data_IF_513497004034
#
_entry.id   IF_513497004034
#
_cell.length_a   1.000
_cell.length_b   1.000
_cell.length_c   1.000
_cell.angle_alpha   90.00
_cell.angle_beta   90.00
_cell.angle_gamma   90.00
#
_symmetry.space_group_name_H-M   'P 1'
#
loop_
_entity.id
_entity.type
_entity.pdbx_description
1 polymer ?
#
# COMPACT_ATOMS: atom_id res chain seq x y z
N UNK A 1 33.16 -30.38 13.62
CA UNK A 1 32.18 -31.01 13.07
C UNK A 1 30.85 -30.66 13.59
N UNK A 2 30.51 -29.32 13.32
CA UNK A 2 29.26 -28.79 13.64
C UNK A 2 28.09 -29.19 12.66
N UNK A 3 26.90 -30.37 12.63
CA UNK A 3 25.97 -31.04 11.81
C UNK A 3 25.09 -29.75 11.94
N UNK A 4 25.34 -29.01 10.50
CA UNK A 4 23.98 -28.51 10.43
C UNK A 4 22.44 -28.49 10.53
N UNK A 5 21.85 -28.61 11.20
CA UNK A 5 20.44 -28.72 11.10
C UNK A 5 19.37 -28.27 10.03
N UNK A 6 19.77 -29.31 9.19
CA UNK A 6 18.43 -28.52 8.37
C UNK A 6 17.28 -28.62 8.23
N UNK A 7 16.78 -27.55 8.85
CA UNK A 7 14.67 -27.46 9.00
C UNK A 7 14.70 -27.93 8.18
N UNK A 8 13.75 -28.68 7.84
CA UNK A 8 12.37 -28.64 6.32
C UNK A 8 12.07 -27.50 6.39
N UNK A 9 12.35 -26.97 5.10
CA UNK A 9 10.81 -25.99 4.59
C UNK A 9 9.44 -26.02 5.39
N UNK A 10 9.31 -25.24 6.01
CA UNK A 10 7.37 -25.25 6.22
C UNK A 10 6.79 -25.01 5.18
N UNK A 11 5.75 -26.46 5.49
CA UNK A 11 4.70 -26.48 4.02
C UNK A 11 3.73 -26.14 4.26
N UNK A 12 3.05 -25.50 3.95
CA UNK A 12 1.76 -24.56 3.50
C UNK A 12 0.99 -25.70 2.74
N UNK A 13 0.00 -26.31 3.38
CA UNK A 13 -0.84 -27.56 2.50
C UNK A 13 0.04 -28.44 2.35
N UNK A 14 0.30 -28.83 1.13
CA UNK A 14 1.31 -29.70 0.55
C UNK A 14 2.42 -28.99 -0.48
N UNK A 15 2.71 -27.74 -0.39
CA UNK A 15 3.72 -26.97 -1.10
C UNK A 15 4.25 -26.20 -0.27
N UNK A 16 5.29 -25.92 -0.52
CA UNK A 16 6.99 -24.97 0.04
C UNK A 16 6.29 -23.71 -0.26
N UNK A 17 6.44 -22.65 0.58
CA UNK A 17 6.54 -21.52 -0.01
C UNK A 17 7.39 -21.21 -1.62
N UNK A 18 8.49 -21.96 -2.02
CA UNK A 18 9.33 -21.82 -2.81
C UNK A 18 8.09 -21.95 -3.99
N UNK A 19 7.52 -23.18 -4.40
CA UNK A 19 6.65 -24.07 -4.92
C UNK A 19 5.52 -22.93 -5.16
N UNK A 20 4.81 -22.56 -4.16
CA UNK A 20 3.91 -21.37 -4.51
C UNK A 20 4.51 -20.31 -4.98
N UNK A 21 5.51 -19.62 -4.91
CA UNK A 21 6.16 -18.66 -5.89
C UNK A 21 6.58 -18.79 -7.08
N UNK A 22 6.61 -20.10 -7.41
CA UNK A 22 7.06 -20.70 -8.96
C UNK A 22 5.37 -20.93 -9.39
N UNK A 23 4.51 -21.49 -8.89
CA UNK A 23 3.02 -21.44 -9.48
C UNK A 23 2.33 -19.96 -9.66
N UNK A 24 2.48 -19.10 -8.74
CA UNK A 24 2.29 -17.53 -9.06
C UNK A 24 3.01 -17.19 -10.38
N UNK A 25 3.99 -17.09 -10.22
CA UNK A 25 5.10 -16.75 -11.74
C UNK A 25 4.32 -17.36 -12.81
N UNK A 26 3.88 -18.61 -12.66
CA UNK A 26 3.38 -19.63 -13.98
C UNK A 26 2.16 -19.09 -14.28
N UNK A 27 1.36 -17.99 -13.23
CA UNK A 27 0.28 -17.47 -13.71
C UNK A 27 -0.97 -18.14 -12.61
N UNK A 28 -0.90 -19.41 -12.13
CA UNK A 28 -1.62 -19.63 -10.79
C UNK A 28 -2.47 -19.06 -10.10
N UNK A 29 -3.31 -17.91 -10.01
CA UNK A 29 -4.33 -17.21 -9.26
C UNK A 29 -4.24 -17.79 -7.75
N UNK A 30 -4.71 -18.79 -7.52
CA UNK A 30 -4.47 -19.89 -6.24
C UNK A 30 -3.38 -19.77 -5.83
N UNK A 31 -2.42 -19.74 -6.16
CA UNK A 31 -0.99 -19.65 -5.50
C UNK A 31 -0.63 -18.21 -5.02
N UNK A 32 -1.18 -17.31 -6.12
CA UNK A 32 -0.85 -15.73 -5.93
C UNK A 32 -1.71 -15.65 -4.55
N UNK A 33 -3.18 -16.04 -4.29
CA UNK A 33 -4.10 -15.77 -3.35
C UNK A 33 -3.65 -16.33 -2.34
N UNK A 34 -2.64 -17.66 -2.73
CA UNK A 34 -2.46 -18.15 -0.90
C UNK A 34 -1.31 -17.42 -0.53
N UNK A 35 -0.23 -17.01 -1.60
CA UNK A 35 1.19 -16.21 -0.72
C UNK A 35 0.28 -14.75 -0.13
N UNK A 36 -0.61 -13.90 -0.63
CA UNK A 36 -1.13 -13.14 -0.12
C UNK A 36 -1.30 -12.95 1.02
N UNK A 37 -2.07 -13.74 1.28
CA UNK A 37 -2.75 -14.49 2.61
C UNK A 37 -1.89 -14.62 3.93
N UNK A 38 -0.28 -15.44 3.31
CA UNK A 38 0.46 -15.65 4.19
C UNK A 38 1.02 -14.19 4.54
N UNK A 39 1.55 -13.43 3.37
CA UNK A 39 2.05 -11.73 3.93
C UNK A 39 1.13 -11.17 4.64
N UNK A 40 -0.45 -11.55 4.57
CA UNK A 40 -1.47 -10.55 5.47
C UNK A 40 -1.61 -11.44 7.16
N UNK A 41 -1.07 -12.91 7.24
CA UNK A 41 -1.25 -13.46 8.38
C UNK A 41 0.02 -13.45 9.12
N UNK A 42 1.27 -12.38 8.31
CA UNK A 42 2.52 -12.11 8.80
C UNK A 42 3.23 -13.61 9.31
N UNK A 43 3.74 -13.32 10.36
CA UNK A 43 5.04 -14.06 11.40
C UNK A 43 5.61 -15.00 9.85
N UNK A 44 6.56 -15.73 10.93
CA UNK A 44 7.76 -16.65 9.74
C UNK A 44 7.59 -17.14 8.50
N UNK A 45 6.41 -17.56 8.02
CA UNK A 45 5.77 -18.02 6.75
C UNK A 45 5.76 -16.52 5.93
N UNK A 46 5.30 -15.21 6.31
CA UNK A 46 5.03 -13.84 5.63
C UNK A 46 6.84 -13.39 5.61
N UNK A 47 8.11 -13.51 5.93
CA UNK A 47 9.26 -13.52 6.39
C UNK A 47 9.64 -14.69 4.89
N UNK A 48 9.19 -15.58 5.43
CA UNK A 48 10.12 -16.81 3.69
C UNK A 48 9.24 -16.43 2.27
N UNK A 49 8.02 -16.01 2.13
CA UNK A 49 7.59 -15.36 1.52
C UNK A 49 8.95 -14.00 0.85
N UNK A 50 8.77 -13.52 1.78
CA UNK A 50 9.54 -12.41 1.42
C UNK A 50 10.99 -12.44 1.21
N UNK A 51 11.99 -13.40 1.49
CA UNK A 51 12.80 -13.84 1.11
C UNK A 51 12.74 -14.28 -0.37
N UNK A 52 11.72 -15.27 -0.39
CA UNK A 52 11.63 -15.91 -1.50
C UNK A 52 10.99 -14.89 -2.71
N UNK A 53 10.91 -13.97 -2.80
CA UNK A 53 10.38 -12.84 -3.52
C UNK A 53 11.19 -11.94 -3.86
N UNK A 54 12.13 -11.59 -2.55
CA UNK A 54 12.92 -10.48 -2.66
C UNK A 54 13.87 -10.19 -4.16
N UNK A 55 14.63 -10.97 -4.90
CA UNK A 55 15.38 -11.08 -5.94
C UNK A 55 14.09 -11.20 -7.46
N UNK A 56 13.06 -10.95 -7.10
CA UNK A 56 11.95 -11.21 -8.06
C UNK A 56 10.87 -9.97 -8.28
N UNK A 57 11.19 -8.75 -7.99
CA UNK A 57 10.94 -7.58 -8.03
C UNK A 57 11.51 -6.19 -8.63
N UNK A 58 10.65 -5.03 -8.52
CA UNK A 58 11.02 -4.03 -9.55
C UNK A 58 10.76 -4.03 -10.84
N UNK A 59 9.89 -4.66 -10.81
CA UNK A 59 9.11 -4.21 -12.71
C UNK A 59 7.50 -3.96 -12.62
N UNK A 60 6.70 -4.28 -11.78
CA UNK A 60 5.32 -3.50 -11.82
C UNK A 60 5.54 -2.10 -11.57
N UNK A 61 4.49 -1.38 -12.08
CA UNK A 61 3.96 0.15 -11.65
C UNK A 61 3.35 -0.04 -10.64
N UNK A 62 3.63 0.54 -8.97
CA UNK A 62 2.19 0.97 -8.23
C UNK A 62 2.18 2.07 -8.29
N UNK A 63 0.77 2.21 -8.88
CA UNK A 63 -0.15 3.37 -8.59
C UNK A 63 -1.09 3.05 -7.69
N UNK A 64 -0.46 4.17 -6.44
CA UNK A 64 -1.64 4.10 -5.23
C UNK A 64 -2.58 5.52 -5.68
N UNK A 65 -4.53 4.31 -5.40
CA UNK A 65 -5.15 5.87 -5.58
C UNK A 65 -5.97 6.02 -4.46
N UNK A 66 -6.05 7.03 -4.08
CA UNK A 66 -6.70 7.87 -2.83
C UNK A 66 -7.83 9.19 -3.12
N UNK A 67 -8.17 9.23 -2.54
CA UNK A 67 -9.20 10.32 -2.37
C UNK A 67 -10.38 10.59 -1.19
N UNK A 68 -11.21 11.39 -0.73
CA UNK A 68 -12.12 11.23 -0.02
C UNK A 68 -13.26 10.31 -0.64
N UNK A 69 -14.33 9.39 0.52
CA UNK A 69 -15.21 9.10 0.29
C UNK A 69 -16.16 9.31 -0.37
N UNK A 70 -16.73 8.80 -1.37
CA UNK A 70 -17.73 8.55 -2.43
C UNK A 70 -16.75 9.37 -3.89
N UNK A 71 -15.99 9.56 -3.98
CA UNK A 71 -15.12 10.34 -5.16
C UNK A 71 -15.07 9.21 -6.04
N UNK A 72 -15.74 7.98 -6.02
CA UNK A 72 -15.40 6.60 -6.82
C UNK A 72 -14.41 6.43 -7.51
N UNK A 73 -13.25 6.15 -6.81
CA UNK A 73 -12.23 5.64 -6.78
C UNK A 73 -12.20 4.15 -6.99
N UNK A 74 -13.02 3.45 -6.44
CA UNK A 74 -13.48 2.16 -7.14
C UNK A 74 -13.84 1.50 -8.67
N UNK A 75 -14.64 2.81 -8.25
CA UNK A 75 -15.17 2.58 -10.13
C UNK A 75 -13.90 3.16 -11.42
N UNK A 76 -13.28 4.01 -10.51
CA UNK A 76 -12.42 4.61 -11.30
C UNK A 76 -11.15 3.31 -11.74
N UNK A 77 -11.16 3.14 -10.48
CA UNK A 77 -9.84 1.70 -10.56
C UNK A 77 -10.46 0.64 -11.26
N UNK A 78 -11.53 0.25 -11.45
CA UNK A 78 -12.06 -1.26 -11.88
C UNK A 78 -12.27 -0.73 -13.82
N UNK A 79 -12.44 0.71 -14.09
CA UNK A 79 -12.76 1.38 -15.13
C UNK A 79 -11.06 1.32 -16.12
N UNK A 80 -10.42 1.74 -15.18
CA UNK A 80 -8.77 1.88 -15.73
C UNK A 80 -8.32 0.51 -15.99
N UNK A 81 -7.93 -0.51 -14.64
CA UNK A 81 -7.41 -1.72 -14.68
C UNK A 81 -8.60 -2.32 -15.76
N UNK A 82 -9.41 -2.15 -16.05
CA UNK A 82 -10.22 -2.90 -17.10
C UNK A 82 -9.53 -2.93 -18.52
N UNK A 83 -9.30 -1.21 -19.06
CA UNK A 83 -8.92 -0.68 -19.99
C UNK A 83 -7.68 -1.19 -20.29
N UNK A 84 -7.28 -1.85 -19.08
CA UNK A 84 -5.41 -1.80 -18.93
C UNK A 84 -5.45 -3.26 -19.55
N UNK A 85 -6.18 -4.46 -18.70
CA UNK A 85 -6.35 -5.68 -18.91
C UNK A 85 -6.74 -6.22 -20.73
N UNK A 86 -7.67 -4.96 -21.19
CA UNK A 86 -7.79 -5.37 -22.67
C UNK A 86 -6.75 -4.84 -23.28
N UNK A 87 -6.13 -3.89 -22.78
CA UNK A 87 -4.38 -3.61 -23.77
C UNK A 87 -3.64 -4.82 -23.68
N UNK A 88 -3.76 -6.06 -22.91
CA UNK A 88 -3.06 -6.87 -23.01
C UNK A 88 -2.34 -6.76 -21.62
N UNK A 89 -2.52 -5.84 -20.42
CA UNK A 89 -1.02 -5.66 -19.66
C UNK A 89 -2.13 -6.91 -18.74
N UNK A 90 -1.08 -7.11 -17.56
CA UNK A 90 -2.21 -7.81 -16.16
C UNK A 90 -2.09 -6.86 -14.89
N UNK A 91 -2.58 -6.11 -15.01
CA UNK A 91 -3.17 -5.28 -13.73
C UNK A 91 -3.37 -6.20 -12.80
N UNK A 92 -3.18 -5.71 -11.20
CA UNK A 92 -3.39 -6.66 -10.08
C UNK A 92 -4.35 -5.27 -9.31
N UNK A 93 -5.03 -5.43 -8.46
CA UNK A 93 -5.75 -4.48 -7.54
C UNK A 93 -5.80 -4.99 -5.86
N UNK A 94 -5.34 -4.24 -5.09
CA UNK A 94 -4.96 -4.51 -3.57
C UNK A 94 -6.34 -3.52 -3.36
N UNK A 95 -7.55 -3.68 -2.74
CA UNK A 95 -8.52 -3.04 -2.06
C UNK A 95 -7.73 -3.11 -0.75
N UNK A 96 -7.88 -1.52 0.21
CA UNK A 96 -7.23 -1.62 1.72
C UNK A 96 -8.68 -0.79 1.91
N UNK A 97 -9.74 -1.96 2.92
CA UNK A 97 -11.11 -1.07 3.65
C UNK A 97 -10.24 -0.98 4.75
N UNK A 98 -11.37 -0.16 5.66
CA UNK A 98 -11.09 -0.25 7.12
C UNK A 98 -12.14 -1.17 7.49
N UNK A 99 -11.41 -2.21 8.37
CA UNK A 99 -12.05 -3.46 9.35
C UNK A 99 -13.37 -2.97 10.01
N UNK A 100 -14.53 -4.09 9.33
CA UNK A 100 -15.62 -3.84 9.87
C UNK A 100 -15.54 -3.84 11.76
N UNK A 101 -15.96 -3.26 12.31
CA UNK A 101 -15.92 -3.41 13.79
C UNK A 101 -16.96 -4.30 13.90
N UNK A 102 -17.56 -5.04 13.15
CA UNK A 102 -18.21 -5.96 14.00
C UNK A 102 -17.93 -7.59 13.02
N UNK A 103 -17.36 -7.44 12.31
CA UNK A 103 -16.57 -9.03 11.63
C UNK A 103 -15.11 -9.03 11.33
N UNK A 104 -14.84 -7.59 11.78
CA UNK A 104 -12.97 -7.69 11.26
C UNK A 104 -12.59 -7.81 9.94
N UNK A 105 -13.56 -8.26 9.30
CA UNK A 105 -13.37 -8.48 7.54
C UNK A 105 -13.20 -7.02 6.96
N UNK A 106 -12.97 -7.11 5.85
CA UNK A 106 -12.92 -6.01 5.04
C UNK A 106 -14.97 -5.86 4.75
N UNK A 107 -15.11 -5.04 4.36
CA UNK A 107 -16.70 -4.24 4.01
C UNK A 107 -16.96 -4.85 2.37
N UNK A 108 -18.17 -5.90 2.39
CA UNK A 108 -18.30 -6.73 1.05
C UNK A 108 -18.96 -5.50 -0.17
N UNK A 109 -18.78 -4.27 0.36
CA UNK A 109 -19.14 -3.01 -1.00
C UNK A 109 -18.22 -3.15 -2.23
N UNK A 110 -17.26 -3.19 -1.76
CA UNK A 110 -16.27 -3.18 -2.93
C UNK A 110 -16.05 -3.92 -4.12
N UNK A 111 -16.51 -5.27 -3.43
CA UNK A 111 -16.57 -6.72 -4.52
C UNK A 111 -17.67 -6.35 -5.69
N UNK A 112 -18.90 -5.67 -4.97
CA UNK A 112 -19.54 -5.78 -5.90
C UNK A 112 -19.27 -4.79 -7.16
N UNK A 113 -18.69 -3.69 -7.37
CA UNK A 113 -18.61 -2.75 -7.48
C UNK A 113 -17.32 -3.03 -8.57
N UNK A 114 -16.29 -3.95 -8.90
CA UNK A 114 -15.70 -4.73 -9.50
C UNK A 114 -15.81 -5.91 -10.14
N UNK A 115 -16.76 -6.40 -10.06
CA UNK A 115 -17.15 -7.84 -11.21
C UNK A 115 -16.99 -7.59 -12.41
N UNK A 116 -17.06 -6.31 -13.14
CA UNK A 116 -16.47 -6.44 -14.68
C UNK A 116 -14.99 -5.86 -14.36
N UNK A 117 -14.13 -5.55 -14.01
CA UNK A 117 -12.64 -5.69 -13.88
C UNK A 117 -12.01 -7.24 -13.73
N UNK A 118 -13.12 -8.42 -12.82
CA UNK A 118 -12.81 -9.56 -12.34
C UNK A 118 -13.19 -10.50 -13.68
N UNK A 119 -14.13 -9.83 -14.37
CA UNK A 119 -14.49 -10.58 -15.67
C UNK A 119 -13.13 -10.31 -16.74
N UNK A 120 -13.01 -8.95 -16.74
CA UNK A 120 -11.70 -8.75 -17.66
C UNK A 120 -10.83 -9.96 -17.39
N UNK A 121 -10.48 -10.18 -16.18
CA UNK A 121 -9.48 -11.12 -16.01
C UNK A 121 -8.40 -10.06 -14.64
N UNK A 122 -9.01 -9.20 -14.57
CA UNK A 122 -7.73 -8.18 -13.47
C UNK A 122 -7.54 -9.23 -11.89
N UNK A 123 -6.36 -9.57 -11.14
CA UNK A 123 -6.13 -9.83 -9.95
C UNK A 123 -6.96 -8.62 -9.15
N UNK A 124 -8.19 -9.51 -8.41
CA UNK A 124 -8.27 -8.33 -7.22
C UNK A 124 -8.12 -9.17 -5.85
N UNK A 125 -7.51 -8.20 -5.01
CA UNK A 125 -7.98 -9.06 -3.13
C UNK A 125 -8.35 -7.31 -2.86
N UNK A 126 -9.04 -7.98 -1.87
CA UNK A 126 -9.37 -7.16 -0.90
C UNK A 126 -8.48 -7.34 0.79
N UNK A 127 -8.22 -6.49 1.79
CA UNK A 127 -7.75 -6.68 2.89
C UNK A 127 -8.10 -5.75 3.66
N UNK A 128 -8.41 -6.10 5.23
CA UNK A 128 -8.84 -5.40 6.14
C UNK A 128 -7.46 -4.80 7.03
N UNK A 129 -7.88 -3.50 7.53
CA UNK A 129 -7.23 -2.71 8.23
C UNK A 129 -6.77 -3.49 9.92
N UNK A 130 -7.34 -4.18 10.49
CA UNK A 130 -8.12 -5.15 11.56
C UNK A 130 -7.82 -4.43 12.68
N UNK A 131 -7.80 -3.36 12.57
CA UNK A 131 -7.53 -2.14 14.00
C UNK A 131 -6.52 -1.64 13.92
N UNK A 132 -5.17 -2.43 13.62
CA UNK A 132 -3.76 -2.11 14.12
C UNK A 132 -3.21 -1.23 12.74
N UNK A 133 -2.96 0.15 13.19
CA UNK A 133 -2.34 1.27 12.46
C UNK A 133 -1.15 0.90 11.72
N UNK A 134 0.17 -0.19 12.24
CA UNK A 134 1.03 -0.83 11.75
C UNK A 134 0.91 -2.20 10.89
N UNK A 135 0.08 -2.77 10.90
CA UNK A 135 -0.58 -3.99 10.37
C UNK A 135 -0.42 -3.93 9.45
N UNK A 136 -1.04 -2.72 8.60
CA UNK A 136 -1.15 -2.37 7.07
C UNK A 136 0.14 -1.46 6.87
N UNK A 137 1.01 -1.01 7.51
CA UNK A 137 1.90 -0.30 7.05
C UNK A 137 2.89 -1.56 6.25
N UNK A 138 3.23 -3.13 7.39
CA UNK A 138 3.84 -4.43 6.79
C UNK A 138 3.48 -4.79 6.06
N UNK A 139 1.92 -5.52 5.72
CA UNK A 139 1.10 -5.93 4.96
C UNK A 139 1.54 -5.40 3.65
N UNK A 140 0.81 -4.11 2.86
CA UNK A 140 1.05 -3.57 1.44
C UNK A 140 2.04 -3.94 0.90
N UNK A 141 3.22 -3.74 1.21
CA UNK A 141 4.47 -3.80 0.37
C UNK A 141 4.83 -4.91 0.57
N UNK A 142 4.81 -5.84 1.19
CA UNK A 142 4.97 -7.68 1.33
C UNK A 142 4.17 -7.97 0.14
N UNK A 143 2.63 -7.43 -0.08
CA UNK A 143 1.46 -8.18 -0.96
C UNK A 143 1.71 -7.50 -2.20
N UNK A 144 2.49 -6.19 -2.31
CA UNK A 144 2.76 -5.36 -3.43
C UNK A 144 3.79 -6.58 -4.41
N UNK A 145 5.22 -6.73 -3.62
CA UNK A 145 5.88 -7.68 -4.18
C UNK A 145 5.91 -9.10 -4.31
N UNK A 146 4.47 -10.09 -4.09
CA UNK A 146 4.10 -11.02 -4.23
C UNK A 146 3.75 -10.62 -5.85
N UNK A 147 3.13 -10.05 -5.94
CA UNK A 147 2.28 -9.65 -7.16
C UNK A 147 3.39 -9.03 -8.13
N UNK A 148 4.07 -8.27 -8.07
CA UNK A 148 5.11 -7.79 -8.77
C UNK A 148 5.78 -9.10 -9.11
N UNK A 149 6.43 -9.97 -8.30
CA UNK A 149 6.71 -11.28 -8.37
C UNK A 149 6.11 -12.27 -9.17
N UNK A 150 4.89 -12.31 -9.41
CA UNK A 150 4.15 -12.70 -9.98
C UNK A 150 3.87 -12.30 -11.69
N UNK A 151 4.39 -11.39 -11.51
CA UNK A 151 4.46 -10.85 -12.73
C UNK A 151 2.99 -10.04 -13.15
N UNK A 152 2.51 -9.39 -11.81
CA UNK A 152 1.09 -8.42 -12.63
C UNK A 152 1.76 -6.99 -12.81
N UNK A 153 1.26 -6.27 -13.60
CA UNK A 153 1.75 -4.68 -14.07
C UNK A 153 0.44 -3.95 -14.70
N UNK A 154 -0.11 -3.07 -13.97
CA UNK A 154 0.44 -2.20 -12.75
C UNK A 154 0.01 -3.45 -12.00
N UNK A 155 0.51 -2.90 -10.06
CA UNK A 155 -0.29 -3.24 -9.08
C UNK A 155 -0.69 -1.41 -8.63
N UNK A 156 -2.44 -2.07 -8.78
CA UNK A 156 -3.13 -0.73 -8.10
C UNK A 156 -3.14 -1.12 -6.55
N UNK A 157 -2.95 0.06 -5.74
CA UNK A 157 -3.37 0.05 -4.57
C UNK A 157 -4.44 1.31 -3.53
N UNK A 158 -5.52 0.93 -3.67
CA UNK A 158 -6.70 1.26 -3.54
C UNK A 158 -7.20 1.72 -2.19
N UNK A 159 -7.04 2.76 -1.52
CA UNK A 159 -7.78 3.26 -0.28
C UNK A 159 -9.29 3.50 -0.34
N UNK A 160 -10.62 2.91 1.13
CA UNK A 160 -11.40 3.63 1.17
C UNK A 160 -11.56 4.83 1.40
N UNK A 161 -10.60 5.66 1.58
CA UNK A 161 -10.27 7.45 1.84
C UNK A 161 -11.07 7.34 3.06
N UNK A 162 -10.11 7.19 4.76
CA UNK A 162 -10.35 7.90 5.63
C UNK A 162 -8.89 7.59 6.25
N UNK A 163 -8.45 9.18 6.41
CA UNK A 163 -7.18 9.24 7.34
C UNK A 163 -5.92 8.60 7.47
N UNK A 164 -5.21 8.06 7.81
CA UNK A 164 -3.89 7.56 7.99
C UNK A 164 -3.50 6.74 7.08
N UNK A 165 -4.06 5.91 6.21
CA UNK A 165 -4.00 5.04 5.36
C UNK A 165 -3.85 5.70 4.25
N UNK A 166 -4.57 7.13 3.70
CA UNK A 166 -4.04 7.62 2.55
C UNK A 166 -2.55 7.91 2.90
N UNK A 167 -1.28 8.53 3.95
CA UNK A 167 -0.77 8.49 3.50
C UNK A 167 0.37 7.32 3.54
N UNK A 168 -0.23 6.27 4.32
CA UNK A 168 0.94 4.98 4.13
C UNK A 168 0.27 4.27 2.87
N UNK A 169 -0.36 4.54 1.74
CA UNK A 169 -0.84 3.99 0.71
C UNK A 169 0.09 4.57 -0.43
N UNK A 170 0.37 6.05 -0.11
CA UNK A 170 0.97 7.25 -0.86
C UNK A 170 2.65 6.66 -0.61
N UNK A 171 3.27 6.53 0.75
CA UNK A 171 4.09 5.89 0.60
C UNK A 171 5.03 4.84 0.18
N UNK A 172 3.84 4.21 -0.45
CA UNK A 172 3.73 2.55 -0.79
C UNK A 172 3.87 2.64 -2.77
N UNK A 173 3.90 3.83 -3.06
CA UNK A 173 3.13 3.87 -4.36
C UNK A 173 4.44 4.53 -5.15
N UNK A 174 4.30 4.16 -6.63
CA UNK A 174 5.90 4.82 -7.23
C UNK A 174 4.63 6.10 -7.95
N UNK A 175 3.20 5.74 -8.08
CA UNK A 175 2.43 7.66 -8.87
C UNK A 175 1.55 7.34 -7.81
N UNK A 176 0.85 8.62 -7.13
CA UNK A 176 -0.36 8.67 -6.57
C UNK A 176 -1.45 9.43 -7.18
N UNK A 177 -2.31 8.97 -7.15
CA UNK A 177 -3.89 9.17 -7.79
C UNK A 177 -4.18 9.50 -7.08
N UNK A 178 -4.93 10.77 -7.16
CA UNK A 178 -5.14 11.51 -5.91
C UNK A 178 -7.09 11.62 -6.63
N UNK A 179 -7.89 11.01 -6.57
CA UNK A 179 -9.67 11.19 -7.11
C UNK A 179 -10.37 12.44 -6.38
N UNK A 180 -10.60 13.22 -7.05
CA UNK A 180 -11.88 14.29 -6.76
C UNK A 180 -12.55 13.93 -6.91
N UNK A 181 -13.86 15.18 -6.88
CA UNK A 181 -15.46 15.22 -7.40
C UNK A 181 -16.21 16.29 -7.12
N UNK A 182 -16.69 17.00 -8.26
CA UNK A 182 -17.48 17.94 -7.63
C UNK A 182 -18.28 18.61 -6.45
N UNK A 183 -18.58 19.82 -6.42
CA UNK A 183 -18.95 19.73 -5.13
C UNK A 183 -18.27 19.09 -3.77
N UNK A 184 -17.38 18.89 -3.85
CA UNK A 184 -16.14 18.48 -2.47
C UNK A 184 -15.69 19.72 -2.08
N UNK A 185 -15.69 21.03 -2.28
CA UNK A 185 -14.94 21.90 -1.62
C UNK A 185 -14.69 22.17 -0.38
N UNK A 186 -15.73 21.95 0.60
CA UNK A 186 -15.08 21.77 2.06
C UNK A 186 -14.45 20.52 2.70
N UNK A 187 -15.18 19.59 2.00
CA UNK A 187 -14.14 18.16 2.38
C UNK A 187 -12.76 18.14 1.84
N UNK A 188 -12.75 18.85 0.77
CA UNK A 188 -11.28 18.65 -0.01
C UNK A 188 -10.46 20.23 0.85
N UNK A 189 -10.70 20.90 0.93
CA UNK A 189 -10.93 22.37 2.28
C UNK A 189 -9.89 21.89 3.16
N UNK A 190 -10.69 20.73 3.84
CA UNK A 190 -10.12 20.20 5.12
C UNK A 190 -8.50 19.52 5.22
N UNK A 191 -8.52 18.60 3.77
CA UNK A 191 -7.40 17.69 3.53
C UNK A 191 -6.73 18.28 2.47
N UNK A 192 -6.54 19.51 1.99
CA UNK A 192 -5.67 20.28 0.96
C UNK A 192 -4.25 20.22 1.21
N UNK A 193 -3.90 20.12 2.13
CA UNK A 193 -2.36 20.45 2.13
C UNK A 193 -1.84 19.08 2.43
N UNK A 194 -2.20 18.11 2.73
CA UNK A 194 -2.05 16.56 2.76
C UNK A 194 -2.07 16.14 1.36
N UNK A 195 -2.96 16.34 0.73
CA UNK A 195 -3.62 15.33 -0.23
C UNK A 195 -2.52 16.43 -1.63
N UNK A 196 -2.44 17.58 -1.49
CA UNK A 196 -1.32 18.58 -2.33
C UNK A 196 -0.06 17.90 -2.65
N UNK A 197 0.71 17.39 -0.91
CA UNK A 197 1.60 17.01 -1.11
C UNK A 197 2.31 15.81 -1.13
N UNK A 198 1.06 14.85 -1.74
CA UNK A 198 1.25 13.49 -1.91
C UNK A 198 0.95 12.86 -3.29
N UNK A 199 0.47 13.81 -3.95
CA UNK A 199 -0.29 13.57 -5.33
C UNK A 199 0.73 13.78 -6.20
N UNK A 200 0.58 12.47 -7.49
CA UNK A 200 1.47 13.20 -8.56
C UNK A 200 0.53 13.14 -10.00
N UNK A 201 -0.63 12.64 -9.89
CA UNK A 201 -1.93 12.96 -10.50
C UNK A 201 -3.41 12.75 -9.99
N UNK A 202 -3.48 13.98 -10.44
CA UNK A 202 -5.32 14.11 -10.42
C UNK A 202 -6.52 14.06 -11.45
N UNK A 203 -7.57 12.79 -10.90
CA UNK A 203 -8.26 12.49 -11.76
C UNK A 203 -9.66 13.78 -10.51
N UNK A 204 -10.54 14.68 -11.47
CA UNK A 204 -11.30 15.02 -11.62
C UNK A 204 -12.61 14.11 -11.74
N UNK A 205 -12.81 13.14 -11.43
CA UNK A 205 -14.43 12.34 -12.09
C UNK A 205 -15.68 12.81 -11.46
N UNK A 206 -16.68 12.04 -12.20
CA UNK A 206 -17.87 12.64 -12.12
C UNK A 206 -17.63 13.57 -12.60
N UNK A 207 -17.18 14.30 -14.09
CA UNK A 207 -17.08 15.16 -14.80
C UNK A 207 -18.46 15.74 -15.68
N UNK A 208 -19.08 14.87 -16.04
CA UNK A 208 -20.56 14.91 -16.00
C UNK A 208 -21.61 15.74 -15.38
N UNK A 209 -21.01 15.58 -13.98
CA UNK A 209 -21.61 16.66 -13.18
C UNK A 209 -21.35 17.55 -13.22
N UNK A 210 -22.66 19.18 -12.84
CA UNK A 210 -22.37 20.54 -12.63
C UNK A 210 -21.09 20.61 -11.62
N UNK A 211 -20.92 21.87 -12.25
CA UNK A 211 -19.12 22.32 -11.21
C UNK A 211 -18.30 21.81 -11.67
N UNK A 212 -18.14 20.79 -12.64
CA UNK A 212 -16.52 20.15 -12.74
C UNK A 212 -15.32 20.33 -13.38
N UNK A 213 -15.80 22.10 -14.17
CA UNK A 213 -15.34 22.38 -15.01
C UNK A 213 -14.80 23.35 -13.33
N UNK A 214 -15.09 23.67 -12.15
CA UNK A 214 -14.59 24.64 -11.05
C UNK A 214 -14.11 24.05 -9.94
N UNK A 215 -13.88 22.81 -10.10
CA UNK A 215 -13.27 21.92 -9.43
C UNK A 215 -12.11 21.68 -9.82
N UNK A 216 -11.73 21.56 -11.40
CA UNK A 216 -10.47 21.97 -12.19
C UNK A 216 -10.15 22.74 -11.74
N UNK A 217 -10.53 23.79 -12.17
CA UNK A 217 -10.03 25.13 -11.97
C UNK A 217 -9.35 25.63 -10.17
N UNK A 218 -10.13 25.05 -9.46
CA UNK A 218 -9.81 25.12 -7.88
C UNK A 218 -8.52 24.35 -7.78
N UNK A 219 -8.31 22.83 -8.24
CA UNK A 219 -7.17 22.18 -8.36
C UNK A 219 -5.86 22.68 -9.05
N UNK A 220 -6.20 23.36 -10.52
CA UNK A 220 -5.32 24.66 -11.24
C UNK A 220 -4.94 25.87 -10.00
N UNK A 221 -5.80 26.39 -9.26
CA UNK A 221 -4.92 27.74 -8.83
C UNK A 221 -4.16 26.85 -7.81
N UNK A 222 -4.60 25.87 -7.19
CA UNK A 222 -4.42 25.45 -5.42
C UNK A 222 -2.45 25.07 -5.99
N UNK A 223 -2.50 24.17 -6.95
CA UNK A 223 -1.32 24.04 -7.90
C UNK A 223 -0.38 25.01 -7.71
N UNK A 224 -0.95 26.24 -8.29
CA UNK A 224 -0.13 27.30 -8.52
C UNK A 224 0.38 28.00 -7.93
N UNK A 225 -0.54 28.07 -6.48
CA UNK A 225 -0.22 28.25 -4.79
C UNK A 225 1.04 27.48 -4.25
N UNK A 226 0.80 26.34 -4.31
CA UNK A 226 1.98 25.59 -4.02
C UNK A 226 3.43 25.89 -5.15
N UNK A 227 3.18 25.85 -6.10
CA UNK A 227 4.58 26.43 -6.81
C UNK A 227 5.17 27.78 -6.13
N UNK A 228 4.94 28.54 -5.96
CA UNK A 228 4.71 29.96 -5.51
C UNK A 228 5.57 30.12 -3.77
N UNK A 229 4.82 29.21 -3.04
CA UNK A 229 5.25 28.89 -1.72
C UNK A 229 6.29 27.78 -2.01
N UNK A 230 6.81 26.89 -2.91
CA UNK A 230 7.74 26.05 -2.46
C UNK A 230 7.26 25.09 -1.97
N UNK A 231 6.22 24.77 -1.27
CA UNK A 231 5.65 23.15 -0.69
C UNK A 231 4.98 22.30 -2.03
N UNK A 232 6.39 21.76 -2.66
CA UNK A 232 6.27 20.68 -3.41
C UNK A 232 7.33 19.88 -2.76
N UNK A 233 6.95 18.09 -2.81
CA UNK A 233 7.21 16.88 -2.68
C UNK A 233 8.61 16.80 -3.28
N UNK A 234 9.57 16.64 -2.06
CA UNK A 234 11.12 16.62 -3.07
C UNK A 234 11.26 15.39 -3.84
N UNK A 235 11.44 15.24 -5.26
CA UNK A 235 11.68 14.29 -6.20
C UNK A 235 10.54 14.41 -7.50
N UNK A 236 9.18 15.12 -7.05
CA UNK A 236 8.58 15.18 -7.91
C UNK A 236 9.47 16.33 -9.05
N UNK A 237 9.45 15.88 -9.91
CA UNK A 237 9.69 16.46 -11.11
C UNK A 237 9.04 17.76 -12.07
N UNK A 238 7.70 17.11 -12.41
CA UNK A 238 6.54 17.99 -12.58
C UNK A 238 5.28 18.41 -12.27
N UNK A 239 4.85 19.39 -12.48
CA UNK A 239 3.40 19.76 -12.10
C UNK A 239 2.48 18.69 -11.96
N UNK A 240 1.83 18.07 -11.05
CA UNK A 240 0.84 17.13 -11.36
C UNK A 240 -0.29 17.50 -12.13
N UNK A 241 -0.26 16.55 -13.21
CA UNK A 241 -1.34 16.89 -14.58
C UNK A 241 -2.98 16.19 -13.20
N UNK A 242 -4.33 16.93 -14.48
CA UNK A 242 -5.37 16.80 -14.02
C UNK A 242 -6.11 16.41 -15.14
N UNK A 243 -6.37 15.16 -15.12
CA UNK A 243 -7.54 14.78 -16.08
C UNK A 243 -9.13 14.90 -15.25
N UNK A 244 -9.91 14.65 -16.19
CA UNK A 244 -11.24 14.79 -16.13
C UNK A 244 -11.71 13.41 -16.29
N UNK A 245 -12.25 12.89 -15.47
CA UNK A 245 -13.25 11.51 -15.71
C UNK A 245 -14.19 11.14 -15.77
N UNK A 246 -15.54 10.13 -16.07
CA UNK A 246 -16.45 9.84 -15.94
C UNK A 246 -16.18 8.21 -15.61
N UNK A 247 -16.05 7.63 -14.42
CA UNK A 247 -15.73 6.17 -14.50
C UNK A 247 -16.69 5.21 -14.72
N UNK A 248 -17.92 5.52 -14.78
CA UNK A 248 -19.56 4.94 -15.42
C UNK A 248 -19.92 4.93 -16.87
N UNK A 249 -18.83 5.75 -17.35
CA UNK A 249 -19.07 5.69 -18.99
C UNK A 249 -17.57 5.47 -19.66
N UNK A 250 -16.46 5.39 -19.23
CA UNK A 250 -14.98 5.13 -19.61
C UNK A 250 -14.69 6.58 -19.89
N UNK A 251 -15.24 7.48 -19.85
CA UNK A 251 -15.01 9.17 -20.43
C UNK A 251 -13.44 9.58 -19.61
N UNK A 252 -12.34 9.31 -20.35
CA UNK A 252 -11.50 10.65 -19.90
C UNK A 252 -10.37 9.40 -19.21
N UNK A 253 -11.39 7.91 -19.41
CA UNK A 253 -10.10 6.92 -18.79
C UNK A 253 -8.97 6.76 -19.63
N UNK A 254 -8.84 6.79 -20.48
CA UNK A 254 -7.94 6.15 -21.92
C UNK A 254 -6.89 7.26 -21.52
N UNK A 255 -7.46 8.36 -21.31
CA UNK A 255 -6.28 10.02 -20.77
C UNK A 255 -5.35 9.83 -19.83
N UNK A 256 -6.19 9.00 -19.14
CA UNK A 256 -6.16 8.86 -17.35
C UNK A 256 -4.65 7.81 -17.36
N UNK A 257 -5.18 6.65 -18.26
CA UNK A 257 -3.79 5.74 -18.76
C UNK A 257 -2.56 6.16 -18.73
N UNK A 258 -2.63 6.97 -20.48
CA UNK A 258 -2.02 7.61 -20.83
C UNK A 258 -1.21 8.75 -19.66
N UNK A 259 -1.92 9.09 -18.62
CA UNK A 259 -1.21 9.95 -17.72
C UNK A 259 -0.52 9.92 -16.86
N UNK A 260 -1.05 8.57 -16.17
CA UNK A 260 -0.17 7.03 -15.66
C UNK A 260 0.81 6.92 -16.43
N UNK A 261 1.22 6.27 -17.26
CA UNK A 261 2.18 5.72 -18.05
C UNK A 261 3.48 7.22 -18.03
N UNK A 262 2.96 8.12 -18.85
CA UNK A 262 3.73 9.03 -18.77
C UNK A 262 4.36 9.40 -17.42
N UNK A 263 3.59 9.47 -16.16
CA UNK A 263 4.53 10.11 -15.21
C UNK A 263 5.47 9.26 -15.00
N UNK A 264 5.16 7.92 -15.18
CA UNK A 264 6.43 6.44 -14.90
C UNK A 264 7.44 6.57 -15.87
N UNK A 265 7.58 7.25 -16.92
CA UNK A 265 8.35 7.19 -17.98
C UNK A 265 9.00 8.63 -17.45
N UNK A 266 8.77 9.85 -16.92
CA UNK A 266 9.44 10.74 -16.36
C UNK A 266 9.74 10.25 -15.16
N UNK A 267 9.29 9.56 -14.18
CA UNK A 267 10.08 8.96 -12.80
C UNK A 267 11.49 8.21 -13.27
N UNK A 268 11.35 7.23 -14.00
CA UNK A 268 12.63 6.45 -14.98
C UNK A 268 13.32 7.52 -15.68
N UNK A 269 13.19 8.23 -16.63
CA UNK A 269 14.22 9.38 -17.06
C UNK A 269 15.04 10.21 -16.11
N UNK A 270 14.36 10.77 -14.90
CA UNK A 270 14.48 11.24 -14.05
C UNK A 270 15.51 10.80 -13.02
N UNK A 271 15.20 9.39 -12.86
CA UNK A 271 16.01 8.64 -11.80
C UNK A 271 15.02 9.09 -10.55
N UNK A 272 14.16 9.39 -10.44
CA UNK A 272 13.44 9.92 -9.14
C UNK A 272 12.86 8.60 -9.10
N UNK A 273 12.47 7.60 -9.73
CA UNK A 273 11.86 5.77 -9.89
C UNK A 273 12.44 5.17 -8.35
N UNK A 274 14.28 5.27 -9.01
CA UNK A 274 14.92 4.57 -8.33
C UNK A 274 15.10 4.70 -6.80
N UNK A 275 14.99 6.07 -6.59
CA UNK A 275 15.17 7.41 -5.13
C UNK A 275 13.78 6.76 -4.38
N UNK A 276 12.48 6.28 -4.92
CA UNK A 276 11.55 6.29 -4.50
C UNK A 276 11.08 5.08 -3.92
N UNK A 277 11.78 4.24 -4.97
CA UNK A 277 11.52 2.78 -4.44
C UNK A 277 13.05 2.51 -2.95
N UNK A 278 13.85 3.20 -2.89
CA UNK A 278 14.40 2.37 -1.86
C UNK A 278 14.04 3.69 -0.81
N UNK A 279 13.31 4.53 -0.86
CA UNK A 279 12.88 5.82 0.57
C UNK A 279 11.82 4.49 0.90
N UNK A 280 10.81 3.88 -0.05
CA UNK A 280 9.64 2.63 0.25
C UNK A 280 10.51 1.68 1.28
N UNK A 281 11.53 1.06 0.51
CA UNK A 281 12.32 -0.05 0.86
C UNK A 281 12.59 0.44 2.69
N UNK A 282 13.44 2.02 2.85
CA UNK A 282 13.78 2.25 3.89
C UNK A 282 12.76 2.37 4.67
N UNK A 283 11.28 2.80 4.49
CA UNK A 283 10.53 2.93 5.05
C UNK A 283 10.20 1.24 5.73
N UNK A 284 9.34 0.56 5.11
CA UNK A 284 8.77 -0.86 5.12
C UNK A 284 10.38 -1.77 6.35
N UNK A 285 11.58 -1.29 6.27
CA UNK A 285 12.95 -1.47 7.44
C UNK A 285 12.29 -1.39 8.50
N UNK A 286 12.06 0.44 8.64
CA UNK A 286 11.97 0.74 9.47
C UNK A 286 10.39 0.43 10.75
N UNK A 287 9.53 0.38 9.03
CA UNK A 287 8.13 -0.38 9.95
C UNK A 287 8.34 -1.66 10.56
N UNK A 288 9.38 -2.77 10.22
CA UNK A 288 9.55 -3.89 10.36
C UNK A 288 10.10 -3.83 11.68
N UNK A 289 11.02 -3.37 11.96
CA UNK A 289 11.68 -2.80 12.93
C UNK A 289 11.33 -2.42 14.18
N UNK A 290 10.07 -1.82 14.25
CA UNK A 290 9.36 -1.24 14.95
C UNK A 290 8.69 -1.98 15.36
N UNK A 291 8.28 -2.82 14.75
CA UNK A 291 7.20 -3.76 14.75
C UNK A 291 7.40 -5.19 15.94
N UNK A 292 8.86 -5.35 15.29
CA UNK A 292 9.57 -6.55 16.10
C UNK A 292 10.36 -6.08 17.48
N UNK A 293 10.64 -4.67 17.68
CA UNK A 293 10.52 -3.96 19.10
C UNK A 293 9.91 -3.52 20.20
N UNK A 294 8.43 -3.90 19.44
CA UNK A 294 6.78 -3.81 20.05
C UNK A 294 7.16 -5.01 20.40
N UNK A 295 6.81 -6.20 19.77
CA UNK A 295 6.47 -7.74 20.00
C UNK A 295 7.43 -7.99 21.19
N UNK A 296 8.87 -7.54 20.86
CA UNK A 296 9.65 -8.12 22.21
C UNK A 296 9.51 -7.65 23.52
N UNK A 297 9.47 -5.98 23.45
CA UNK A 297 9.07 -5.29 24.31
C UNK A 297 7.35 -5.68 25.04
N UNK A 298 7.04 -5.98 24.56
CA UNK A 298 5.44 -6.91 24.79
C UNK A 298 5.68 -8.41 26.18
N UNK A 299 6.53 -8.90 25.17
CA UNK A 299 6.86 -10.29 25.92
C UNK A 299 7.54 -9.80 27.04
N UNK A 300 8.69 -9.47 26.86
CA UNK A 300 9.66 -8.50 28.15
C UNK A 300 8.68 -8.45 29.62
N UNK A 301 7.84 -7.44 28.79
CA UNK A 301 7.29 -7.05 30.23
C UNK A 301 5.86 -8.39 30.55
N UNK A 302 5.29 -8.92 29.35
CA UNK A 302 4.71 -10.22 29.73
C UNK A 302 5.73 -10.96 31.14
N UNK A 303 6.83 -11.22 30.68
CA UNK A 303 7.92 -12.05 31.33
C UNK A 303 8.10 -11.51 32.73
N UNK A 304 8.37 -10.19 33.05
CA UNK A 304 8.31 -9.38 34.16
C UNK A 304 7.51 -9.54 34.86
N UNK A 305 6.28 -9.69 34.61
CA UNK A 305 4.45 -9.52 34.87
C UNK A 305 4.31 -10.89 36.04
N UNK A 306 4.92 -11.81 35.12
CA UNK A 306 5.01 -13.66 35.78
C UNK A 306 5.67 -13.45 36.48
N UNK A 307 7.50 -13.68 36.29
CA UNK A 307 8.11 -13.77 37.18
C UNK A 307 8.36 -12.70 38.33
N UNK A 308 7.52 -11.90 38.91
CA UNK A 308 7.68 -10.74 40.23
C UNK A 308 8.93 -9.51 39.76
N UNK A 309 9.74 -9.62 38.72
CA UNK A 309 10.76 -8.84 38.83
C UNK A 309 10.57 -7.62 38.21
N UNK A 310 9.13 -7.52 38.41
CA UNK A 310 8.32 -5.73 37.61
C UNK A 310 7.82 -5.34 39.75
N UNK A 311 8.15 -6.02 40.62
CA UNK A 311 7.60 -5.95 41.69
C UNK A 311 8.22 -4.87 42.69
N UNK A 312 7.31 -3.70 43.06
CA UNK A 312 8.60 -2.97 44.00
C UNK A 312 9.73 -1.66 42.87
N UNK A 313 9.73 -1.75 41.55
CA UNK A 313 10.36 -1.12 40.64
C UNK A 313 8.69 0.19 40.70
N UNK A 314 9.47 1.43 40.24
CA UNK A 314 8.60 2.35 39.65
C UNK A 314 8.24 1.66 37.82
N UNK A 315 7.15 2.00 37.07
CA UNK A 315 7.19 1.83 35.65
C UNK A 315 7.83 2.36 34.78
N UNK A 316 8.63 3.33 35.30
CA UNK A 316 9.57 3.56 34.84
C UNK A 316 11.25 3.07 34.40
N UNK A 317 11.85 2.57 35.43
CA UNK A 317 13.03 1.94 35.86
C UNK A 317 12.43 0.62 34.94
N UNK A 318 11.55 -0.14 35.59
CA UNK A 318 10.94 -1.39 35.09
C UNK A 318 11.44 -1.41 33.48
N UNK A 319 10.82 -0.18 32.64
CA UNK A 319 10.56 -0.02 31.24
C UNK A 319 12.43 0.72 30.98
N UNK A 320 13.10 1.37 31.48
CA UNK A 320 14.73 1.30 31.55
C UNK A 320 14.92 -0.12 31.12
N UNK A 321 15.12 -0.66 32.65
CA UNK A 321 15.74 -2.00 32.69
C UNK A 321 15.45 -3.14 31.65
N UNK A 322 14.12 -2.96 30.94
CA UNK A 322 13.99 -4.12 30.08
C UNK A 322 14.14 -3.69 28.82
N UNK A 323 14.13 -2.28 28.60
CA UNK A 323 15.10 -1.66 27.19
C UNK A 323 16.51 -2.05 27.07
N UNK A 324 16.91 -2.09 28.09
CA UNK A 324 18.51 -1.85 28.40
C UNK A 324 18.85 -3.46 27.95
N UNK A 325 17.75 -4.39 28.38
CA UNK A 325 18.31 -5.86 28.36
C UNK A 325 17.74 -6.24 26.77
N UNK A 326 16.82 -5.47 26.33
CA UNK A 326 16.66 -6.22 24.36
C UNK A 326 17.28 -5.02 23.69
N UNK A 327 18.30 -4.00 24.07
CA UNK A 327 19.13 -3.60 23.24
C UNK A 327 20.33 -3.77 23.56
N UNK A 328 20.66 -5.05 24.54
CA UNK A 328 22.30 -5.38 24.69
C UNK A 328 23.20 -4.59 25.54
N UNK A 329 22.19 -3.77 26.68
CA UNK A 329 22.85 -3.14 27.30
C UNK A 329 24.07 -3.63 28.57
N UNK A 330 24.74 -2.95 28.89
CA UNK A 330 25.86 -3.22 29.68
C UNK A 330 25.90 -4.31 30.59
N UNK A 331 24.98 -5.04 30.88
CA UNK A 331 24.59 -6.11 32.01
C UNK A 331 24.09 -7.63 31.41
N UNK A 332 25.20 -8.18 30.27
CA UNK A 332 25.70 -8.96 29.82
C UNK A 332 26.71 -9.58 30.13
N UNK A 333 27.48 -8.85 31.43
CA UNK A 333 29.11 -9.35 31.56
C UNK A 333 28.73 -10.02 33.12
N UNK A 334 28.05 -10.77 33.53
CA UNK A 334 28.42 -11.93 34.72
C UNK A 334 27.85 -12.82 34.45
#
# INVERSE_FOLDING_TARGET
MSRGSSREPPVVGNRTVAQLVAAARGGERRATARLLTLVEQGGQLADEVAGATHQLIDNAHVVGVTGPPGAGKSTLTAALTTLLADRGRRPAVLAVDPSSPLTGGAILGDRVRMVEATAAGVFIRSMATRGHAGGLALAVPGMVRVLDAAGFDPVVVETVGVGQVEVDVAAAADTVLVVVTPGMGDAVQANKAGLLEVADLFAVNKSDQPNAADARRDLELMLDLSELTGHRRAGVPERPAIVTTVATTGGGVEELAGAVDDHLEVLRSSGSLAVRRQDRRGAEVRSRLAHLLLEASAAAVALASVDGSADGESPGATAKRLADHLLGGPDHKR
#
